data_IF_587605380693
#
_entry.id   IF_587605380693
#
_cell.length_a   1.000
_cell.length_b   1.000
_cell.length_c   1.000
_cell.angle_alpha   90.00
_cell.angle_beta   90.00
_cell.angle_gamma   90.00
#
_symmetry.space_group_name_H-M   'P 1'
#
loop_
_entity.id
_entity.type
_entity.pdbx_description
1 polymer ?
#
# COMPACT_ATOMS: atom_id res chain seq x y z
N UNK A 1 5.36 7.47 -8.62
CA UNK A 1 5.47 7.26 -6.71
C UNK A 1 4.84 5.77 -7.27
N UNK A 2 5.47 5.09 -6.10
CA UNK A 2 4.96 3.60 -6.39
C UNK A 2 4.83 2.88 -4.80
N UNK A 3 3.45 2.25 -4.72
CA UNK A 3 2.73 2.19 -3.75
C UNK A 3 2.95 0.54 -3.66
N UNK A 4 2.98 0.05 -2.43
CA UNK A 4 2.77 -1.61 -2.54
C UNK A 4 1.99 -1.94 -1.12
N UNK A 5 0.83 -3.05 -1.85
CA UNK A 5 -0.19 -3.14 -0.73
C UNK A 5 0.45 -4.34 -0.64
N UNK A 6 0.70 -4.84 1.05
CA UNK A 6 1.12 -5.54 1.54
C UNK A 6 -0.47 -6.52 2.62
N UNK A 7 -0.18 -8.06 2.33
CA UNK A 7 -1.64 -8.40 2.76
C UNK A 7 -1.44 -10.26 2.54
N UNK A 8 -2.57 -10.83 3.44
CA UNK A 8 -2.21 -12.40 3.40
C UNK A 8 -2.09 -13.32 2.12
N UNK A 9 -2.87 -12.67 1.25
CA UNK A 9 -3.23 -13.26 -0.04
C UNK A 9 -4.73 -12.84 -0.01
N UNK A 10 -5.49 -12.38 -1.23
CA UNK A 10 -6.40 -12.60 -1.92
C UNK A 10 -6.87 -11.30 -3.07
N UNK A 11 -8.14 -12.11 -3.20
CA UNK A 11 -8.73 -11.40 -4.86
C UNK A 11 -9.25 -9.96 -4.14
N UNK A 12 -9.47 -9.87 -2.83
CA UNK A 12 -9.92 -8.54 -2.18
C UNK A 12 -9.14 -7.05 -2.37
N UNK A 13 -7.60 -7.50 -2.24
CA UNK A 13 -6.39 -6.54 -2.12
C UNK A 13 -6.33 -6.68 -3.69
N UNK A 14 -6.59 -7.40 -4.79
CA UNK A 14 -6.45 -7.04 -6.12
C UNK A 14 -7.49 -6.10 -6.48
N UNK A 15 -8.64 -5.71 -6.23
CA UNK A 15 -10.14 -5.37 -6.23
C UNK A 15 -9.41 -3.82 -5.86
N UNK A 16 -8.94 -3.95 -4.90
CA UNK A 16 -8.11 -2.43 -4.00
C UNK A 16 -7.13 -1.55 -5.00
N UNK A 17 -6.35 -2.55 -5.15
CA UNK A 17 -5.62 -2.52 -6.34
C UNK A 17 -5.97 -1.50 -7.44
N UNK A 18 -6.89 -2.42 -8.13
CA UNK A 18 -7.78 -1.68 -9.47
C UNK A 18 -8.22 -0.37 -9.31
N UNK A 19 -9.22 -0.53 -7.92
CA UNK A 19 -9.72 1.07 -7.72
C UNK A 19 -8.81 2.38 -7.40
N UNK A 20 -7.85 2.14 -6.54
CA UNK A 20 -6.76 2.73 -6.24
C UNK A 20 -6.07 3.19 -7.77
N UNK A 21 -5.65 2.36 -8.59
CA UNK A 21 -5.12 2.48 -10.33
C UNK A 21 -6.34 3.58 -10.37
N UNK A 22 -7.40 3.22 -10.60
CA UNK A 22 -8.37 4.39 -11.31
C UNK A 22 -8.48 5.63 -10.64
N UNK A 23 -8.40 5.61 -9.33
CA UNK A 23 -8.62 6.89 -8.91
C UNK A 23 -7.50 7.74 -8.93
N UNK A 24 -5.93 6.69 -8.77
CA UNK A 24 -5.08 8.03 -9.33
C UNK A 24 -5.32 8.30 -10.97
N UNK A 25 -5.92 7.61 -11.76
CA UNK A 25 -5.92 8.17 -13.15
C UNK A 25 -6.93 9.06 -13.40
N UNK A 26 -7.75 9.41 -12.97
CA UNK A 26 -8.87 10.47 -12.08
C UNK A 26 -8.13 11.48 -11.68
N UNK A 27 -7.35 11.62 -11.29
CA UNK A 27 -6.97 12.65 -10.45
C UNK A 27 -5.49 12.82 -11.15
N UNK A 28 -5.18 12.55 -12.19
CA UNK A 28 -3.95 12.90 -13.20
C UNK A 28 -2.62 12.33 -12.39
N UNK A 29 -2.64 11.69 -11.51
CA UNK A 29 -1.39 11.54 -10.53
C UNK A 29 -0.80 9.86 -11.36
N UNK A 30 1.13 10.04 -11.40
CA UNK A 30 1.39 8.98 -11.76
C UNK A 30 1.77 8.45 -10.08
N UNK A 31 1.23 7.01 -10.40
CA UNK A 31 1.67 6.21 -9.36
C UNK A 31 1.53 4.76 -9.86
N UNK A 32 2.79 3.89 -9.54
CA UNK A 32 2.38 2.76 -9.79
C UNK A 32 1.86 2.06 -8.53
N UNK A 33 0.82 1.08 -8.30
CA UNK A 33 0.77 0.54 -7.45
C UNK A 33 0.34 -1.02 -7.72
N UNK A 34 0.69 -1.59 -6.47
CA UNK A 34 0.98 -3.50 -6.94
C UNK A 34 0.96 -3.90 -5.84
N UNK A 35 0.45 -4.84 -5.46
CA UNK A 35 0.03 -5.75 -4.14
C UNK A 35 0.96 -7.10 -4.04
N UNK A 36 1.45 -7.31 -2.72
CA UNK A 36 2.26 -8.54 -2.75
C UNK A 36 2.32 -9.27 -1.28
N UNK A 37 2.30 -10.40 -0.94
CA UNK A 37 3.08 -11.35 0.47
C UNK A 37 3.94 -10.37 1.38
N UNK A 38 3.92 -10.90 2.43
CA UNK A 38 5.41 -10.17 3.66
C UNK A 38 6.03 -10.88 2.72
N UNK A 39 6.44 -12.08 2.68
CA UNK A 39 7.41 -12.96 2.35
C UNK A 39 8.24 -12.54 0.81
N UNK A 40 7.12 -12.10 -0.28
CA UNK A 40 7.84 -11.43 -1.30
C UNK A 40 7.89 -10.02 -1.40
N UNK A 41 7.71 -9.34 -0.59
CA UNK A 41 7.90 -7.43 -0.01
C UNK A 41 9.31 -7.39 -0.40
N UNK A 42 10.54 -7.95 0.23
CA UNK A 42 11.99 -8.36 0.11
C UNK A 42 12.61 -7.76 -1.49
N UNK A 43 11.71 -8.72 -2.15
CA UNK A 43 11.99 -8.34 -3.30
C UNK A 43 12.05 -6.88 -4.28
N UNK A 44 10.97 -6.12 -3.71
CA UNK A 44 10.47 -4.91 -4.26
C UNK A 44 11.46 -3.94 -3.92
N UNK A 45 11.64 -3.99 -2.40
CA UNK A 45 11.82 -2.86 -1.31
C UNK A 45 12.57 -2.05 -2.00
N UNK A 46 13.61 -1.93 -3.12
CA UNK A 46 14.41 -1.06 -3.38
C UNK A 46 13.67 0.50 -4.58
N UNK A 47 12.17 -0.57 -4.92
CA UNK A 47 11.60 0.04 -5.54
C UNK A 47 10.42 0.76 -5.20
N UNK A 48 10.16 1.15 -3.93
CA UNK A 48 8.99 1.47 -3.17
C UNK A 48 9.40 2.93 -2.51
N UNK A 49 8.06 3.71 -2.54
CA UNK A 49 8.10 5.04 -1.71
C UNK A 49 7.26 4.77 -0.56
N UNK A 50 6.20 3.90 -0.66
CA UNK A 50 5.08 3.86 0.28
C UNK A 50 4.97 2.32 0.09
N UNK A 51 4.50 1.50 1.52
CA UNK A 51 3.96 0.04 1.67
C UNK A 51 2.75 0.19 2.56
N UNK A 52 1.77 0.10 2.08
CA UNK A 52 0.69 -0.19 2.87
C UNK A 52 -0.02 -1.60 3.26
N UNK A 53 -0.15 -1.88 4.63
CA UNK A 53 -0.74 -3.12 5.23
C UNK A 53 -2.08 -3.22 5.41
N UNK A 54 -2.53 -4.38 4.75
CA UNK A 54 -3.65 -4.68 5.12
C UNK A 54 -4.33 -4.70 6.78
N UNK A 55 -5.38 -4.31 6.98
CA UNK A 55 -5.65 -4.07 8.35
C UNK A 55 -5.51 -5.94 8.58
N UNK A 56 -6.18 -6.99 7.95
CA UNK A 56 -6.07 -8.38 8.71
C UNK A 56 -4.39 -8.78 8.95
N UNK A 57 -3.18 -8.02 8.31
CA UNK A 57 -2.02 -8.73 8.91
C UNK A 57 -1.32 -7.54 9.26
N UNK A 58 -2.12 -6.47 10.32
CA UNK A 58 -1.68 -5.55 10.73
C UNK A 58 -0.21 -5.69 11.72
N UNK A 59 -0.17 -7.21 11.95
CA UNK A 59 0.38 -7.56 13.05
C UNK A 59 1.97 -8.04 12.58
N UNK A 60 2.19 -7.63 11.55
CA UNK A 60 3.53 -7.69 10.35
C UNK A 60 4.26 -6.42 10.41
N UNK A 61 3.09 -5.42 10.95
CA UNK A 61 3.65 -4.02 10.83
C UNK A 61 5.10 -3.58 11.41
N UNK A 62 5.55 -4.30 12.30
CA UNK A 62 6.97 -3.82 13.12
C UNK A 62 8.08 -4.77 12.28
N UNK A 63 7.53 -5.61 11.59
CA UNK A 63 8.73 -6.61 10.42
C UNK A 63 8.55 -5.81 9.52
N UNK A 64 7.49 -5.13 9.28
CA UNK A 64 7.44 -4.67 7.75
C UNK A 64 7.80 -3.40 8.09
N UNK A 65 8.27 -2.41 9.00
CA UNK A 65 8.68 -1.33 9.03
C UNK A 65 10.04 -1.05 9.64
N UNK A 66 10.80 -2.53 9.64
CA UNK A 66 12.11 -2.85 10.29
C UNK A 66 13.15 -3.15 9.00
N UNK A 67 11.97 -3.90 7.78
CA UNK A 67 12.76 -4.05 6.65
C UNK A 67 12.52 -2.68 5.52
N UNK A 68 11.92 -1.67 5.78
CA UNK A 68 11.56 -0.92 5.04
C UNK A 68 12.42 0.17 5.46
N UNK A 69 12.76 0.73 6.64
CA UNK A 69 13.80 1.55 7.18
C UNK A 69 15.24 1.94 6.44
N UNK A 70 16.20 0.80 6.00
CA UNK A 70 17.21 1.44 5.20
C UNK A 70 16.64 1.65 3.86
N UNK A 71 15.32 1.81 3.69
CA UNK A 71 14.85 2.20 2.01
C UNK A 71 14.46 3.98 2.19
N UNK A 72 14.24 3.99 3.70
CA UNK A 72 13.80 5.28 3.83
C UNK A 72 11.91 4.93 3.22
N UNK A 73 11.69 4.20 3.00
CA UNK A 73 9.93 3.59 2.75
C UNK A 73 9.29 4.21 3.74
N UNK A 74 8.17 4.68 3.56
CA UNK A 74 7.16 5.31 4.03
C UNK A 74 5.87 3.93 4.19
N UNK A 75 5.77 3.44 5.61
CA UNK A 75 4.66 2.05 5.66
C UNK A 75 3.66 2.99 7.00
N UNK A 76 2.60 2.26 6.58
CA UNK A 76 1.39 2.46 7.64
C UNK A 76 0.36 1.35 7.29
N UNK A 77 -0.82 1.28 8.21
CA UNK A 77 -1.43 0.16 8.29
C UNK A 77 -2.60 0.45 7.43
N UNK A 78 -3.36 0.15 6.64
CA UNK A 78 -4.48 0.91 5.71
C UNK A 78 -5.29 0.77 6.97
N UNK A 79 -6.36 1.97 7.00
CA UNK A 79 -7.98 2.44 7.50
C UNK A 79 -8.54 1.23 7.62
N UNK A 80 -9.15 0.66 8.05
CA UNK A 80 -9.74 -0.78 8.53
C UNK A 80 -11.19 -0.26 7.67
N UNK A 81 -11.91 0.88 7.67
CA UNK A 81 -13.16 0.97 7.05
C UNK A 81 -12.91 1.60 5.77
N UNK A 82 -11.87 1.94 5.17
CA UNK A 82 -11.58 2.18 3.88
C UNK A 82 -11.28 1.10 2.63
N UNK A 83 -10.69 0.16 3.68
CA UNK A 83 -10.53 -1.36 3.17
C UNK A 83 -11.33 -1.92 3.09
N UNK A 84 -12.43 -2.03 4.31
CA UNK A 84 -13.42 -3.11 4.19
C UNK A 84 -14.71 -2.30 3.19
N UNK A 85 -14.88 -1.19 2.73
CA UNK A 85 -15.68 -0.63 1.68
C UNK A 85 -14.91 -0.64 0.61
N UNK A 86 -13.39 -0.90 0.24
CA UNK A 86 -12.63 -1.14 -0.81
C UNK A 86 -12.93 0.39 -1.59
N UNK A 87 -12.55 1.68 -1.03
CA UNK A 87 -12.17 3.07 -0.96
C UNK A 87 -11.52 3.32 -1.48
N UNK A 88 -10.65 2.55 -3.08
CA UNK A 88 -8.89 2.79 -3.29
C UNK A 88 -8.68 4.34 -3.14
N UNK A 89 -10.09 5.72 -3.55
CA UNK A 89 -9.79 6.74 -3.38
C UNK A 89 -8.81 7.05 -2.27
N UNK A 90 -10.01 7.08 -1.01
CA UNK A 90 -9.31 7.16 0.15
C UNK A 90 -7.86 6.34 0.80
N UNK A 91 -7.90 5.35 0.52
CA UNK A 91 -6.68 4.56 0.99
C UNK A 91 -5.65 5.08 -0.30
N UNK A 92 -5.78 5.40 -1.75
CA UNK A 92 -4.84 6.24 -2.29
C UNK A 92 -4.57 7.66 -1.57
N UNK A 93 -4.90 8.32 -0.89
CA UNK A 93 -5.09 9.93 -0.24
C UNK A 93 -4.32 9.79 1.13
N UNK A 94 -4.50 8.15 2.06
CA UNK A 94 -4.00 7.60 2.46
C UNK A 94 -2.18 8.13 2.67
N UNK A 95 -2.16 7.19 1.31
CA UNK A 95 -0.08 7.04 0.40
C UNK A 95 0.14 8.64 0.35
N UNK A 96 -0.59 9.49 -0.17
CA UNK A 96 -0.50 10.28 -0.58
C UNK A 96 -0.01 11.41 0.62
N UNK A 97 -0.36 11.21 1.85
CA UNK A 97 -0.65 11.82 3.23
C UNK A 97 1.21 11.98 3.64
N UNK A 98 1.16 10.31 3.84
CA UNK A 98 2.55 9.52 4.62
C UNK A 98 3.66 10.59 3.07
N UNK A 99 3.44 10.91 2.15
CA UNK A 99 4.48 11.61 1.10
C UNK A 99 4.93 12.94 1.23
N UNK A 100 3.51 13.69 2.08
CA UNK A 100 3.57 14.86 2.46
C UNK A 100 2.55 15.44 1.01
N UNK A 101 1.54 15.00 0.55
CA UNK A 101 1.09 15.46 -1.08
C UNK A 101 -0.12 15.48 -1.05
#
# INVERSE_FOLDING_TARGET
>A
MNIMLVCSAGMSTSMLVQKMRKAAEEKGLEATINATSEADLSNHLDKLDVILIGPQVRYLSSKIIEKAEPYHIKVDVIDGMHYGMMNGAKVLEQAEGLLGK
#
